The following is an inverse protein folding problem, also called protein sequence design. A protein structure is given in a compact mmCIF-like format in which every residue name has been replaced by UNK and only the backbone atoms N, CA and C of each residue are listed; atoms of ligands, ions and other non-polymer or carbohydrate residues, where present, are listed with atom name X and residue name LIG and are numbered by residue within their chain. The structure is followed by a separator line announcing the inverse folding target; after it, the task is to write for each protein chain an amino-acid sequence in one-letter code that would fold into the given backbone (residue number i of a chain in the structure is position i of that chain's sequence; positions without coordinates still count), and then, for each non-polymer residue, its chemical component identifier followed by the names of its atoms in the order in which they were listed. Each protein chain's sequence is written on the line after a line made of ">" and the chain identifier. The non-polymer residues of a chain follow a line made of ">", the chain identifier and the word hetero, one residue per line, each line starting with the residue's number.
data_IF_087930308446
#
_entry.id   IF_087930308446
#
_cell.length_a   1.000
_cell.length_b   1.000
_cell.length_c   1.000
_cell.angle_alpha   90.00
_cell.angle_beta   90.00
_cell.angle_gamma   90.00
#
_symmetry.space_group_name_H-M   'P 1'
#
loop_
_entity.id
_entity.type
_entity.pdbx_description
1 polymer ?
#
# COMPACT_ATOMS: atom_id res chain seq x y z
N UNK A 1 18.17 12.75 22.11
CA UNK A 1 17.96 11.18 22.50
C UNK A 1 19.07 10.67 21.39
N UNK A 2 20.29 9.69 21.78
CA UNK A 2 21.31 9.02 20.98
C UNK A 2 20.37 7.82 20.55
N UNK A 3 21.06 7.32 19.13
CA UNK A 3 20.87 6.53 18.76
C UNK A 3 21.01 5.13 19.80
N UNK A 4 22.07 5.02 20.69
CA UNK A 4 22.42 3.98 21.90
C UNK A 4 20.76 4.03 22.92
N UNK A 5 20.59 4.96 22.51
CA UNK A 5 19.28 4.97 23.59
C UNK A 5 17.85 4.31 23.08
N UNK A 6 17.96 3.68 22.31
CA UNK A 6 16.68 3.51 21.24
C UNK A 6 17.34 2.46 20.47
N UNK A 7 18.06 1.66 20.21
CA UNK A 7 18.15 0.39 19.52
C UNK A 7 20.11 -0.24 20.07
N UNK A 8 20.47 -1.43 20.15
CA UNK A 8 20.90 -2.31 20.57
C UNK A 8 22.06 -2.23 19.51
N UNK A 9 21.50 -2.44 18.47
CA UNK A 9 22.40 -2.64 16.98
C UNK A 9 21.89 -1.76 15.74
N UNK A 10 22.75 -1.68 15.05
CA UNK A 10 22.34 -1.55 13.66
C UNK A 10 22.98 -2.15 12.31
N UNK A 11 22.26 -2.92 12.22
CA UNK A 11 22.52 -3.03 10.65
C UNK A 11 22.64 -2.65 9.64
N UNK A 12 23.16 -2.48 8.54
CA UNK A 12 23.01 -1.90 7.35
C UNK A 12 22.95 -3.07 6.30
N UNK A 13 22.21 -3.29 4.97
CA UNK A 13 22.11 -4.00 4.59
C UNK A 13 22.30 -3.33 2.97
N UNK A 14 22.97 -3.48 1.82
CA UNK A 14 23.34 -2.74 0.82
C UNK A 14 22.09 -3.67 -0.33
N UNK A 15 21.09 -3.02 -0.83
CA UNK A 15 20.70 -3.54 -1.94
C UNK A 15 21.76 -3.37 -3.28
N UNK A 16 21.15 -4.16 -4.04
CA UNK A 16 21.93 -4.49 -5.11
C UNK A 16 21.24 -3.67 -6.40
N UNK A 17 22.54 -2.92 -7.02
CA UNK A 17 21.52 -1.48 -7.97
C UNK A 17 22.24 -1.66 -9.33
N UNK A 18 21.53 -2.24 -10.04
CA UNK A 18 21.78 -2.89 -11.51
C UNK A 18 20.04 -1.81 -12.29
N UNK A 19 20.55 -1.67 -14.02
CA UNK A 19 19.13 -1.25 -15.17
C UNK A 19 17.76 -1.75 -14.38
N UNK A 20 18.20 -2.64 -13.92
CA UNK A 20 16.67 -3.83 -13.79
C UNK A 20 15.99 -3.74 -12.40
N UNK A 21 16.65 -2.63 -11.17
CA UNK A 21 16.05 -2.60 -9.95
C UNK A 21 16.86 -1.05 -9.46
N UNK A 22 17.54 -0.39 -10.51
CA UNK A 22 17.38 0.87 -10.11
C UNK A 22 16.28 1.96 -9.37
N UNK A 23 16.64 2.20 -8.31
CA UNK A 23 15.64 3.01 -7.41
C UNK A 23 15.84 4.01 -7.19
N UNK A 24 14.35 4.84 -8.00
CA UNK A 24 14.72 6.51 -8.54
C UNK A 24 14.05 7.23 -7.25
N UNK A 25 12.68 6.76 -6.32
CA UNK A 25 12.85 7.76 -5.22
C UNK A 25 12.02 6.26 -3.97
N UNK A 26 12.57 6.55 -3.08
CA UNK A 26 11.27 5.37 -2.04
C UNK A 26 10.57 6.56 -1.07
N UNK A 27 9.35 6.15 -1.62
CA UNK A 27 8.29 7.03 -1.12
C UNK A 27 8.09 6.28 0.13
N UNK A 28 8.15 7.36 1.23
CA UNK A 28 8.38 7.31 2.37
C UNK A 28 7.30 6.24 3.09
N UNK A 29 7.52 5.09 3.90
CA UNK A 29 6.71 4.26 4.64
C UNK A 29 6.81 2.77 4.04
N UNK A 30 7.01 2.47 2.75
CA UNK A 30 6.82 1.76 1.57
C UNK A 30 7.69 0.40 1.68
N UNK A 31 8.66 0.00 2.34
CA UNK A 31 9.64 -0.85 3.00
C UNK A 31 8.79 -1.76 3.88
N UNK A 32 8.67 -3.21 3.18
CA UNK A 32 8.14 -4.61 4.38
C UNK A 32 9.09 -5.31 4.05
N UNK A 33 9.52 -5.95 5.45
CA UNK A 33 10.35 -6.93 5.47
C UNK A 33 9.63 -8.36 6.41
N UNK A 34 9.92 -9.15 5.42
CA UNK A 34 9.20 -10.56 5.80
C UNK A 34 11.03 -11.42 6.25
N UNK A 35 10.47 -12.54 6.96
CA UNK A 35 11.66 -13.85 7.17
C UNK A 35 12.64 -13.76 6.49
N UNK A 36 12.08 -13.72 4.47
CA UNK A 36 13.04 -14.00 3.56
C UNK A 36 13.07 -12.90 2.53
N UNK A 37 12.45 -11.98 2.17
CA UNK A 37 12.31 -10.76 1.35
C UNK A 37 12.33 -9.50 1.96
N UNK A 38 12.90 -8.64 1.75
CA UNK A 38 12.36 -7.00 1.75
C UNK A 38 11.83 -6.48 0.30
N UNK A 39 10.84 -6.00 0.60
CA UNK A 39 9.63 -5.56 -0.74
C UNK A 39 9.78 -3.80 -0.02
N UNK A 40 11.07 -3.58 -1.38
CA UNK A 40 11.22 -1.77 -1.49
C UNK A 40 10.10 -1.27 -2.84
N UNK A 41 9.15 0.00 -2.42
CA UNK A 41 8.31 0.48 -3.42
C UNK A 41 9.16 2.08 -3.23
N UNK A 42 9.23 2.01 -5.33
CA UNK A 42 8.86 3.59 -5.96
C UNK A 42 7.71 3.94 -6.44
N UNK A 43 7.13 4.96 -6.35
CA UNK A 43 5.72 5.41 -7.04
C UNK A 43 5.01 4.40 -7.60
N UNK A 44 6.16 3.78 -8.83
CA UNK A 44 5.91 2.82 -9.60
C UNK A 44 6.46 1.69 -9.78
N UNK A 45 7.14 1.34 -8.65
CA UNK A 45 7.88 -0.16 -9.04
C UNK A 45 7.33 -0.96 -7.61
N UNK A 46 7.23 -1.98 -7.60
CA UNK A 46 7.60 -2.71 -6.08
C UNK A 46 9.00 -4.03 -6.33
N UNK A 47 9.97 -3.51 -5.76
CA UNK A 47 11.30 -4.65 -5.50
C UNK A 47 10.97 -5.90 -4.68
N UNK A 48 11.04 -6.85 -5.22
CA UNK A 48 11.55 -7.91 -3.88
C UNK A 48 13.36 -7.83 -4.40
N UNK A 49 13.93 -8.01 -2.74
CA UNK A 49 14.87 -8.38 -2.74
C UNK A 49 15.24 -9.80 -1.90
N UNK A 50 15.92 -10.29 -1.44
CA UNK A 50 16.56 -11.35 -0.40
C UNK A 50 16.69 -10.90 0.69
N UNK A 51 17.25 -11.25 1.79
CA UNK A 51 17.67 -10.51 3.14
C UNK A 51 19.02 -9.87 3.32
N UNK A 52 19.93 -10.47 2.15
CA UNK A 52 21.21 -10.02 2.20
C UNK A 52 20.95 -8.51 0.89
N UNK A 53 20.02 -8.19 0.73
CA UNK A 53 19.70 -7.58 -0.60
C UNK A 53 20.33 -7.90 -2.03
N UNK A 54 20.07 -8.85 -2.20
CA UNK A 54 20.04 -9.40 -3.75
C UNK A 54 18.95 -9.00 -4.06
N UNK A 55 18.88 -8.31 -5.90
CA UNK A 55 17.60 -8.27 -6.76
C UNK A 55 17.07 -9.79 -6.80
N UNK A 56 16.09 -9.75 -6.90
CA UNK A 56 14.69 -10.82 -7.10
C UNK A 56 14.36 -11.04 -8.41
N UNK A 57 13.14 -9.92 -8.23
CA UNK A 57 12.55 -9.18 -9.14
C UNK A 57 12.08 -8.56 -8.46
N UNK A 58 10.85 -7.56 -9.75
CA UNK A 58 9.75 -6.62 -9.83
C UNK A 58 8.46 -7.17 -9.50
N UNK A 59 7.69 -7.09 -8.67
CA UNK A 59 6.30 -7.57 -8.37
C UNK A 59 5.35 -6.83 -9.21
N UNK A 60 4.71 -7.37 -10.06
CA UNK A 60 3.91 -6.94 -11.03
C UNK A 60 4.09 -5.81 -11.82
N UNK A 61 3.63 -4.95 -13.14
CA UNK A 61 4.55 -4.13 -13.92
C UNK A 61 3.33 -2.91 -14.40
N UNK A 62 3.44 -1.96 -15.06
CA UNK A 62 3.30 -0.70 -15.23
C UNK A 62 1.68 -1.49 -16.58
N UNK A 63 0.98 -1.05 -16.32
CA UNK A 63 0.14 -1.22 -17.31
C UNK A 63 -1.94 -1.05 -16.84
N UNK A 64 -2.73 -1.24 -17.77
CA UNK A 64 -4.21 -1.46 -17.18
C UNK A 64 -4.65 -2.94 -17.69
N UNK A 65 -4.05 -4.08 -17.73
CA UNK A 65 -4.06 -5.35 -18.07
C UNK A 65 -4.32 -6.14 -16.19
N UNK A 66 -4.74 -7.62 -16.44
CA UNK A 66 -4.72 -8.02 -15.09
C UNK A 66 -2.97 -8.10 -14.27
N UNK A 67 -3.11 -7.56 -12.68
CA UNK A 67 -2.21 -7.68 -12.39
C UNK A 67 -1.19 -6.30 -12.57
N UNK A 68 -1.43 -5.65 -13.66
CA UNK A 68 -1.27 -4.41 -13.77
C UNK A 68 -1.58 -3.12 -13.19
N UNK A 69 -0.41 -2.25 -13.07
CA UNK A 69 -0.81 -0.99 -12.21
C UNK A 69 0.12 0.40 -13.07
N UNK A 70 -0.99 1.61 -12.72
CA UNK A 70 -0.07 2.94 -13.07
C UNK A 70 0.87 3.35 -11.55
N UNK A 71 0.14 3.54 -10.70
CA UNK A 71 0.55 3.64 -9.55
C UNK A 71 0.27 3.22 -8.35
N UNK A 72 0.82 2.65 -7.01
CA UNK A 72 -0.02 2.28 -5.48
C UNK A 72 0.32 3.19 -4.89
N UNK A 73 -0.33 2.84 -3.91
CA UNK A 73 -0.59 3.61 -2.84
C UNK A 73 -0.15 2.95 -1.48
N UNK A 74 -0.33 1.51 -0.96
CA UNK A 74 0.04 0.94 0.00
C UNK A 74 0.58 -0.75 -0.64
N UNK A 75 1.18 -0.87 0.22
CA UNK A 75 1.17 -2.40 0.14
C UNK A 75 1.39 -3.07 1.76
N UNK A 76 0.70 -4.70 1.27
CA UNK A 76 0.80 -5.31 3.15
C UNK A 76 1.24 -6.97 2.47
N UNK A 77 1.83 -7.56 3.30
CA UNK A 77 2.21 -8.87 2.96
C UNK A 77 2.17 -9.41 3.75
N UNK A 78 1.68 -10.62 3.33
CA UNK A 78 1.13 -12.20 4.59
C UNK A 78 1.69 -13.03 4.32
N UNK A 79 3.42 -12.92 5.09
CA UNK A 79 4.20 -13.66 5.29
C UNK A 79 3.86 -15.68 5.38
N UNK A 80 2.19 -15.78 6.19
CA UNK A 80 2.10 -16.94 6.56
C UNK A 80 0.88 -17.78 5.41
N UNK A 81 0.35 -16.98 4.69
CA UNK A 81 -0.36 -17.09 3.35
C UNK A 81 0.50 -16.89 2.15
N UNK A 82 1.69 -16.36 1.94
CA UNK A 82 2.89 -15.94 0.85
C UNK A 82 2.41 -15.26 -0.32
N UNK A 83 0.99 -14.09 0.52
CA UNK A 83 0.28 -12.99 -0.46
C UNK A 83 0.91 -11.77 -0.21
N UNK A 84 0.97 -11.17 -0.84
CA UNK A 84 1.53 -9.88 -1.47
C UNK A 84 -0.19 -8.65 -1.99
N UNK A 85 -0.40 -8.15 -0.79
CA UNK A 85 -1.75 -6.95 -1.08
C UNK A 85 -1.07 -5.48 -1.51
N UNK A 86 -1.42 -5.20 -2.72
CA UNK A 86 -1.32 -3.98 -3.46
C UNK A 86 -2.28 -2.66 -3.18
N UNK A 87 -2.71 -2.20 -3.16
CA UNK A 87 -4.14 -0.93 -2.87
C UNK A 87 -3.40 -0.10 -4.32
N UNK A 88 -4.31 -0.15 -5.25
CA UNK A 88 -3.68 0.30 -6.65
C UNK A 88 -4.56 1.78 -6.96
N UNK A 89 -4.17 2.55 -7.55
CA UNK A 89 -4.84 4.28 -7.39
C UNK A 89 -6.27 3.72 -8.71
N UNK A 90 -6.11 2.60 -8.98
CA UNK A 90 -7.69 2.05 -9.85
C UNK A 90 -8.81 1.96 -8.89
N UNK A 91 -8.28 1.70 -7.45
CA UNK A 91 -9.84 1.64 -6.80
C UNK A 91 -9.48 -0.13 -6.27
N UNK A 92 -8.58 -0.84 -6.91
CA UNK A 92 -8.56 -2.23 -6.58
C UNK A 92 -7.35 -2.83 -5.45
N UNK A 93 -7.34 -3.75 -4.84
CA UNK A 93 -6.03 -4.69 -4.23
C UNK A 93 -5.45 -5.70 -5.55
N UNK A 94 -4.63 -5.76 -5.56
CA UNK A 94 -3.70 -6.23 -6.76
C UNK A 94 -3.69 -7.75 -5.66
N UNK A 95 -3.20 -8.81 -5.84
CA UNK A 95 -2.74 -9.77 -5.05
C UNK A 95 -1.86 -10.63 -6.05
N UNK A 96 -0.66 -10.97 -5.10
CA UNK A 96 0.61 -11.43 -5.91
C UNK A 96 1.03 -12.86 -5.37
N UNK A 97 1.45 -13.32 -5.60
CA UNK A 97 1.71 -14.63 -4.82
C UNK A 97 3.49 -14.13 -4.25
N UNK A 98 3.95 -14.41 -3.32
CA UNK A 98 4.98 -13.90 -2.56
C UNK A 98 6.23 -14.58 -3.47
N UNK A 99 6.10 -15.94 -3.75
CA UNK A 99 7.42 -16.78 -3.94
C UNK A 99 7.64 -16.38 -5.03
N UNK A 100 6.42 -15.91 -6.34
CA UNK A 100 7.11 -16.00 -7.91
C UNK A 100 6.91 -14.90 -8.36
N UNK A 101 6.08 -13.98 -7.70
CA UNK A 101 5.78 -11.88 -8.28
C UNK A 101 3.94 -12.94 -8.90
N UNK A 102 3.77 -13.79 -9.14
CA UNK A 102 2.85 -14.33 -10.12
C UNK A 102 1.37 -13.33 -9.71
N UNK A 103 0.54 -12.34 -10.09
CA UNK A 103 -0.77 -12.37 -10.45
C UNK A 103 -1.85 -13.13 -10.08
N UNK A 104 -2.40 -13.15 -8.98
CA UNK A 104 -3.46 -14.47 -8.70
C UNK A 104 -4.92 -13.82 -9.22
N UNK A 105 -4.84 -12.21 -8.69
CA UNK A 105 -6.60 -11.91 -8.43
C UNK A 105 -6.67 -10.53 -7.95
N UNK A 106 -7.85 -9.79 -8.39
CA UNK A 106 -8.33 -8.56 -7.55
C UNK A 106 -9.02 -8.89 -6.99
N UNK A 107 -8.85 -7.47 -5.90
CA UNK A 107 -9.97 -7.32 -4.77
C UNK A 107 -10.67 -5.90 -5.28
N UNK A 108 -12.00 -6.12 -5.67
CA UNK A 108 -12.59 -4.66 -5.79
C UNK A 108 -12.68 -3.89 -4.51
N UNK A 109 -12.77 -2.70 -4.01
CA UNK A 109 -13.01 -2.16 -3.17
C UNK A 109 -14.21 -0.39 -3.35
N UNK A 110 -14.98 -0.84 -2.22
CA UNK A 110 -16.12 0.24 -2.19
C UNK A 110 -15.71 1.04 -3.06
N UNK A 111 -14.62 1.88 -2.83
CA UNK A 111 -14.49 3.25 -2.81
C UNK A 111 -13.37 3.33 -3.13
N UNK A 112 -12.92 4.65 -4.41
CA UNK A 112 -11.66 4.95 -4.99
C UNK A 112 -11.15 6.00 -4.21
N UNK A 113 -11.39 6.76 -3.80
CA UNK A 113 -10.68 7.40 -2.90
C UNK A 113 -10.06 6.94 -1.34
N UNK A 114 -10.27 5.47 -1.44
CA UNK A 114 -9.34 4.84 -0.49
C UNK A 114 -8.22 4.76 -0.13
N UNK A 115 -7.19 5.49 0.51
CA UNK A 115 -5.97 5.36 0.79
C UNK A 115 -5.19 4.53 1.28
N UNK A 116 -5.82 3.62 2.62
CA UNK A 116 -5.43 2.67 3.13
C UNK A 116 -6.29 1.37 3.47
N UNK A 117 -5.77 0.16 3.29
CA UNK A 117 -6.65 -0.38 3.96
C UNK A 117 -5.49 -1.45 5.03
N UNK A 118 -5.82 -2.98 5.33
CA UNK A 118 -5.75 -3.76 6.10
C UNK A 118 -6.29 -5.12 6.21
N UNK A 119 -5.82 -6.08 5.78
CA UNK A 119 -6.48 -7.40 5.42
C UNK A 119 -6.90 -7.65 7.19
N UNK A 120 -8.35 -8.47 7.22
CA UNK A 120 -8.73 -8.34 8.88
C UNK A 120 -8.61 -9.62 9.02
N UNK A 121 -8.81 -10.76 7.70
CA UNK A 121 -8.69 -12.25 7.27
C UNK A 121 -8.77 -12.31 5.88
N UNK A 122 -8.24 -13.72 5.70
CA UNK A 122 -8.75 -14.25 4.61
C UNK A 122 -9.37 -13.60 3.47
N UNK A 123 -10.86 -13.07 3.96
CA UNK A 123 -12.17 -13.30 3.43
C UNK A 123 -12.44 -11.18 3.12
N UNK A 124 -12.05 -10.92 4.53
CA UNK A 124 -12.48 -9.17 5.01
C UNK A 124 -11.36 -8.16 4.90
N UNK A 125 -11.38 -7.19 4.49
CA UNK A 125 -10.52 -6.20 3.87
C UNK A 125 -11.57 -5.05 4.48
N UNK A 126 -10.49 -3.98 5.67
CA UNK A 126 -10.87 -2.78 6.25
C UNK A 126 -10.16 -1.85 5.09
N UNK A 127 -11.11 -0.95 4.09
CA UNK A 127 -10.44 0.47 3.90
C UNK A 127 -10.76 1.76 4.58
N UNK A 128 -9.44 3.00 4.42
CA UNK A 128 -9.84 3.73 4.98
C UNK A 128 -10.12 4.78 4.21
N UNK A 129 -10.84 5.57 4.13
CA UNK A 129 -10.97 6.94 3.07
C UNK A 129 -10.35 8.36 3.41
N UNK A 130 -9.87 8.49 2.58
CA UNK A 130 -8.93 9.99 2.71
C UNK A 130 -10.53 10.93 2.26
N UNK A 131 -11.20 11.70 3.06
CA UNK A 131 -11.68 12.51 2.94
C UNK A 131 -11.33 13.86 2.09
N UNK A 132 -11.26 13.70 1.16
CA UNK A 132 -10.24 15.09 0.54
C UNK A 132 -11.17 16.14 0.30
N UNK A 133 -12.46 16.03 -0.22
CA UNK A 133 -13.72 17.17 -0.47
C UNK A 133 -14.09 17.63 1.08
N UNK A 134 -14.03 17.11 2.22
CA UNK A 134 -14.86 17.16 3.28
C UNK A 134 -16.03 17.04 3.75
N UNK A 135 -16.79 16.36 2.94
CA UNK A 135 -18.04 16.12 2.11
C UNK A 135 -18.85 14.45 2.44
N UNK A 136 -17.17 13.35 2.56
CA UNK A 136 -17.37 12.14 2.34
C UNK A 136 -17.80 11.54 4.47
N UNK A 137 -18.90 11.02 4.64
CA UNK A 137 -19.24 11.14 6.03
C UNK A 137 -18.47 9.78 5.85
N UNK A 138 -18.40 8.74 5.40
CA UNK A 138 -18.13 7.31 5.72
C UNK A 138 -16.23 7.60 5.57
N UNK A 139 -16.09 6.67 6.64
CA UNK A 139 -14.52 6.68 7.32
C UNK A 139 -13.86 5.67 6.79
N UNK A 140 -14.64 4.45 7.26
CA UNK A 140 -13.90 2.88 7.08
C UNK A 140 -15.09 2.24 6.64
N UNK A 141 -14.89 1.12 5.62
CA UNK A 141 -15.25 0.36 4.68
C UNK A 141 -15.27 -1.07 5.26
N UNK A 142 -15.61 -2.25 6.20
CA UNK A 142 -15.43 -3.65 6.56
C UNK A 142 -16.09 -4.45 5.32
N UNK A 143 -15.77 -4.78 4.19
CA UNK A 143 -16.30 -5.93 3.39
C UNK A 143 -15.56 -6.52 2.76
N UNK A 144 -16.22 -7.98 2.28
CA UNK A 144 -16.04 -8.82 1.67
C UNK A 144 -14.88 -8.74 0.09
N UNK A 145 -13.83 -9.45 0.02
CA UNK A 145 -13.55 -9.59 -1.29
C UNK A 145 -14.09 -9.82 -2.26
N UNK A 146 -15.36 -9.95 -2.39
CA UNK A 146 -16.68 -9.75 -3.37
C UNK A 146 -17.48 -7.96 -3.43
N UNK A 147 -17.08 -7.43 -2.82
CA UNK A 147 -17.42 -6.31 -2.96
C UNK A 147 -18.31 -5.79 -1.75
N UNK A 148 -19.03 -6.74 -1.36
CA UNK A 148 -20.24 -6.55 -0.16
C UNK A 148 -19.65 -6.03 0.97
N UNK A 149 -20.17 -4.89 1.21
CA UNK A 149 -19.72 -3.95 2.27
C UNK A 149 -20.93 -4.49 3.29
N UNK A 150 -20.43 -5.31 4.58
CA UNK A 150 -20.48 -5.46 5.94
C UNK A 150 -21.22 -4.73 6.83
N UNK A 151 -20.03 -3.82 6.70
CA UNK A 151 -20.05 -2.44 7.83
C UNK A 151 -19.39 -1.53 7.64
N UNK A 152 -20.02 0.31 7.99
CA UNK A 152 -19.58 1.41 7.94
C UNK A 152 -19.43 2.09 8.86
N UNK A 153 -18.39 2.66 8.57
CA UNK A 153 -18.11 3.27 10.58
C UNK A 153 -17.91 4.93 9.71
N UNK A 154 -18.53 5.95 10.17
CA UNK A 154 -19.02 7.01 10.38
C UNK A 154 -17.66 8.20 10.92
N UNK A 155 -17.37 9.19 10.86
CA UNK A 155 -17.08 10.24 11.47
C UNK A 155 -17.24 11.28 10.85
N UNK A 156 -18.55 11.72 10.96
CA UNK A 156 -19.43 13.42 10.81
C UNK A 156 -19.08 14.51 11.35
N UNK A 157 -18.05 14.06 12.73
CA UNK A 157 -17.92 15.34 13.65
C UNK A 157 -16.88 16.03 13.41
N UNK A 158 -15.77 15.66 12.86
CA UNK A 158 -14.49 16.29 12.76
C UNK A 158 -14.32 17.68 11.45
N UNK A 159 -14.77 17.47 9.79
CA UNK A 159 -15.23 18.02 9.48
C UNK A 159 -16.53 18.14 8.48
N UNK A 160 -17.62 19.27 9.16
CA UNK A 160 -18.25 19.60 8.06
C UNK A 160 -18.01 20.86 7.13
N UNK A 161 -17.55 20.24 6.25
CA UNK A 161 -17.52 21.83 5.37
C UNK A 161 -18.17 22.52 4.91
N UNK A 162 -18.76 23.83 5.42
CA UNK A 162 -19.89 24.35 5.07
C UNK A 162 -19.44 24.14 3.30
N UNK A 163 -20.94 24.45 2.57
CA UNK A 163 -21.00 24.93 1.66
C UNK A 163 -20.25 26.21 1.11
N UNK A 164 -19.46 26.27 0.04
CA UNK A 164 -18.91 27.72 -0.56
C UNK A 164 -17.37 27.61 0.23
N UNK A 165 -16.84 26.67 1.19
CA UNK A 165 -15.40 26.74 1.77
C UNK A 165 -14.78 26.38 0.68
N UNK A 166 -13.65 27.02 0.20
CA UNK A 166 -12.25 26.35 -0.76
C UNK A 166 -11.56 25.90 -0.12
N UNK A 167 -10.91 24.68 -0.01
CA UNK A 167 -10.01 24.00 0.54
C UNK A 167 -8.83 24.63 -0.34
N UNK A 168 -7.65 24.88 0.35
CA UNK A 168 -6.57 24.96 0.43
C UNK A 168 -5.82 24.03 0.66
N UNK A 169 -5.16 23.34 -0.56
CA UNK A 169 -4.57 22.19 -0.41
C UNK A 169 -3.04 22.96 0.30
N UNK A 170 -2.52 22.98 1.25
CA UNK A 170 -1.17 22.98 1.48
C UNK A 170 -0.06 22.08 1.30
N UNK A 171 0.03 22.10 0.20
CA UNK A 171 1.31 21.27 -0.48
C UNK A 171 2.44 21.89 0.02
N UNK A 172 3.13 21.15 0.84
CA UNK A 172 4.34 21.15 1.10
C UNK A 172 4.17 22.30 2.08
N UNK A 173 5.45 21.69 3.77
CA UNK A 173 5.80 22.72 4.46
C UNK A 173 7.15 21.70 4.02
N UNK A 174 8.05 22.69 3.46
CA UNK A 174 9.70 21.98 2.70
C UNK A 174 9.97 22.05 4.98
#
# INVERSE_FOLDING_TARGET
>A
IKLSDIADSVQYVPLETNDKCLIDFINSGKVVKTGKYWFVSSNTRLYQYTTDGKFVRNIGSRGGGPGQFNYFQQIDVNEDTGLIFMLTTSGKINVYEMETGKFLYDIKIPNKETAQFAMLNDTLVATFMLNSSGQQKERIYISSQKENILNTFYRSDLFEVKSGTRWLMMSGID
#
